data_IF_936464553716
#
_entry.id   IF_936464553716
#
_cell.length_a   1.000
_cell.length_b   1.000
_cell.length_c   1.000
_cell.angle_alpha   90.00
_cell.angle_beta   90.00
_cell.angle_gamma   90.00
#
_symmetry.space_group_name_H-M   'P 1'
#
loop_
_entity.id
_entity.type
_entity.pdbx_description
1 polymer ?
#
# COMPACT_ATOMS: atom_id res chain seq x y z
N UNK A 1 5.77 -12.92 18.61
CA UNK A 1 5.69 -11.24 17.98
C UNK A 1 4.19 -11.67 17.01
N UNK A 2 3.84 -10.66 17.38
CA UNK A 2 2.60 -10.51 17.22
C UNK A 2 2.08 -9.71 15.47
N UNK A 3 1.48 -10.12 14.85
CA UNK A 3 1.00 -10.26 13.21
C UNK A 3 1.87 -8.76 12.33
N UNK A 4 0.70 -7.47 13.06
CA UNK A 4 0.86 -6.52 12.66
C UNK A 4 2.55 -5.86 12.96
N UNK A 5 2.99 -6.40 14.09
CA UNK A 5 4.59 -6.05 14.39
C UNK A 5 5.67 -6.26 13.56
N UNK A 6 5.44 -7.55 13.19
CA UNK A 6 6.02 -8.19 11.62
C UNK A 6 5.89 -7.44 10.46
N UNK A 7 4.45 -7.35 10.61
CA UNK A 7 4.28 -6.37 9.10
C UNK A 7 5.04 -5.26 9.12
N UNK A 8 4.69 -4.19 9.75
CA UNK A 8 5.17 -3.01 10.26
C UNK A 8 6.91 -3.23 10.36
N UNK A 9 7.49 -3.92 10.91
CA UNK A 9 8.67 -3.98 10.25
C UNK A 9 9.14 -4.79 9.01
N UNK A 10 8.88 -5.11 8.55
CA UNK A 10 8.63 -5.47 7.02
C UNK A 10 8.68 -4.55 5.94
N UNK A 11 7.72 -3.42 6.46
CA UNK A 11 7.44 -2.70 5.83
C UNK A 11 8.63 -1.11 5.72
N UNK A 12 8.84 -1.12 7.00
CA UNK A 12 9.70 -0.21 7.44
C UNK A 12 11.17 -0.77 6.65
N UNK A 13 11.67 -1.92 7.15
CA UNK A 13 13.12 -2.31 6.03
C UNK A 13 13.18 -2.53 5.21
N UNK A 14 11.67 -2.70 4.19
CA UNK A 14 11.73 -2.18 2.64
C UNK A 14 11.71 -0.90 2.31
N UNK A 15 10.80 -0.16 3.10
CA UNK A 15 11.49 1.43 2.54
C UNK A 15 12.34 1.97 3.38
N UNK A 16 13.20 1.53 4.12
CA UNK A 16 14.83 1.99 4.44
C UNK A 16 15.58 1.75 2.66
N UNK A 17 15.26 0.11 3.30
CA UNK A 17 16.40 -0.40 1.85
C UNK A 17 16.37 0.70 0.95
N UNK A 18 15.61 1.86 -0.38
CA UNK A 18 15.54 2.15 -0.62
C UNK A 18 15.30 3.70 -0.88
N UNK A 19 15.31 3.95 1.05
CA UNK A 19 14.96 5.86 1.04
C UNK A 19 15.96 6.52 0.84
N UNK A 20 17.53 6.10 0.46
CA UNK A 20 18.14 7.00 0.12
C UNK A 20 18.10 7.72 -1.15
N UNK A 21 19.10 8.85 -0.91
CA UNK A 21 18.80 9.90 -2.06
C UNK A 21 20.26 10.09 -2.86
N UNK A 22 20.18 9.83 -4.15
CA UNK A 22 21.51 10.10 -4.67
C UNK A 22 22.33 11.56 -4.89
N UNK A 23 23.31 11.48 -5.09
CA UNK A 23 23.81 13.02 -5.42
C UNK A 23 23.20 14.03 -6.71
N UNK A 24 22.13 12.98 -7.78
CA UNK A 24 21.42 13.96 -8.45
C UNK A 24 20.12 13.92 -8.02
N UNK A 25 20.14 13.60 -6.40
CA UNK A 25 18.47 13.82 -5.68
C UNK A 25 17.53 13.18 -6.08
N UNK A 26 17.91 11.64 -7.18
CA UNK A 26 17.10 10.59 -7.16
C UNK A 26 16.85 9.72 -6.01
N UNK A 27 15.50 9.51 -5.54
CA UNK A 27 15.12 8.34 -4.76
C UNK A 27 14.12 7.53 -5.26
N UNK A 28 14.19 6.16 -5.14
CA UNK A 28 13.15 5.23 -5.38
C UNK A 28 11.57 5.28 -5.40
N UNK A 29 11.68 6.54 -4.00
CA UNK A 29 10.13 6.94 -3.29
C UNK A 29 10.10 8.22 -4.11
N UNK A 30 10.41 8.65 -4.88
CA UNK A 30 10.13 10.18 -5.58
C UNK A 30 8.73 9.63 -6.64
N UNK A 31 7.60 10.05 -6.58
CA UNK A 31 6.36 10.34 -7.15
C UNK A 31 6.09 11.82 -7.28
N UNK A 32 4.86 11.90 -8.42
CA UNK A 32 3.80 12.68 -8.65
C UNK A 32 2.83 12.68 -7.93
N UNK A 33 2.14 13.93 -6.92
CA UNK A 33 1.07 14.16 -6.28
C UNK A 33 0.92 13.50 -5.27
N UNK A 34 1.59 13.40 -4.69
CA UNK A 34 1.93 12.83 -3.24
C UNK A 34 1.27 13.42 -2.22
N UNK A 35 0.28 13.45 -1.24
CA UNK A 35 -0.66 14.37 -0.42
C UNK A 35 0.39 15.13 0.56
N UNK A 36 0.03 15.65 0.73
CA UNK A 36 1.06 16.63 2.15
C UNK A 36 1.67 16.47 2.91
N UNK A 37 0.84 15.04 3.58
CA UNK A 37 0.73 14.43 4.67
C UNK A 37 2.24 13.30 4.63
N UNK A 38 2.22 13.16 3.56
CA UNK A 38 3.21 11.79 3.15
C UNK A 38 4.87 12.07 2.46
N UNK A 39 4.46 13.61 2.12
CA UNK A 39 5.60 14.50 1.68
C UNK A 39 6.65 14.46 2.62
N UNK A 40 7.95 13.97 2.63
CA UNK A 40 9.09 13.91 3.44
C UNK A 40 10.31 15.32 2.75
N UNK A 41 10.29 15.34 1.69
CA UNK A 41 10.76 17.01 0.84
C UNK A 41 10.29 17.11 0.09
N UNK A 42 9.96 18.10 -0.29
CA UNK A 42 9.19 19.32 -1.50
C UNK A 42 10.72 19.27 -1.95
N UNK A 43 10.88 18.39 -3.25
CA UNK A 43 11.84 19.00 -4.35
C UNK A 43 10.71 20.13 -5.04
N UNK A 44 11.39 21.42 -5.33
CA UNK A 44 10.82 22.25 -6.08
C UNK A 44 10.25 22.06 -7.71
N UNK A 45 10.05 20.47 -7.28
CA UNK A 45 9.83 20.41 -9.12
C UNK A 45 8.32 19.45 -8.95
N UNK A 46 7.61 18.44 -9.89
CA UNK A 46 6.64 18.11 -9.77
C UNK A 46 6.68 16.22 -9.23
N UNK A 47 7.95 15.65 -8.73
CA UNK A 47 7.56 14.73 -7.94
C UNK A 47 8.46 15.53 -6.36
N UNK A 48 7.85 14.36 -5.63
CA UNK A 48 8.52 14.73 -3.89
C UNK A 48 8.21 13.23 -3.55
N UNK A 49 9.22 13.03 -2.36
CA UNK A 49 10.06 11.59 -1.99
C UNK A 49 8.58 11.74 -1.31
N UNK A 50 8.23 10.33 -0.55
CA UNK A 50 6.95 10.24 -0.23
C UNK A 50 6.94 9.00 1.44
N UNK A 51 6.42 9.35 2.55
CA UNK A 51 6.54 8.47 3.46
C UNK A 51 5.68 7.53 4.14
N UNK A 52 6.14 6.63 4.51
CA UNK A 52 4.99 5.52 5.28
C UNK A 52 3.85 6.72 5.82
N UNK A 53 2.68 6.14 5.77
CA UNK A 53 1.92 6.93 7.31
C UNK A 53 0.74 5.92 7.82
N UNK A 54 0.85 5.45 9.34
CA UNK A 54 -0.14 4.96 9.86
C UNK A 54 -1.30 4.51 8.91
N UNK A 55 -1.25 3.21 9.13
CA UNK A 55 -2.88 3.42 8.20
C UNK A 55 -4.30 3.49 8.90
N UNK A 56 -5.16 4.07 8.28
CA UNK A 56 -6.32 4.65 8.59
C UNK A 56 -7.77 3.33 8.72
N UNK A 57 -7.21 2.68 8.00
CA UNK A 57 -8.44 1.15 7.43
C UNK A 57 -8.84 1.03 8.85
N UNK A 58 -10.37 1.05 8.62
CA UNK A 58 -10.73 0.56 9.82
C UNK A 58 -10.87 -1.29 9.33
N UNK A 59 -11.55 -2.07 11.01
CA UNK A 59 -12.07 -3.64 10.52
C UNK A 59 -13.34 -3.18 10.20
N UNK A 60 -14.10 -2.50 10.14
CA UNK A 60 -15.34 -2.36 9.29
C UNK A 60 -15.16 -2.00 8.08
N UNK A 61 -14.52 -1.37 7.47
CA UNK A 61 -13.69 -1.36 5.68
C UNK A 61 -13.13 -2.50 5.73
N UNK A 62 -12.71 -3.22 6.53
CA UNK A 62 -12.37 -4.77 5.87
C UNK A 62 -13.43 -5.40 6.06
N UNK A 63 -14.26 -5.24 6.55
CA UNK A 63 -15.67 -6.17 6.89
C UNK A 63 -16.95 -5.81 6.06
N UNK A 64 -16.79 -5.03 5.04
CA UNK A 64 -17.35 -4.43 4.04
C UNK A 64 -16.96 -5.03 3.15
N UNK A 65 -15.31 -5.02 2.62
CA UNK A 65 -14.95 -5.57 1.33
C UNK A 65 -14.87 -7.40 0.99
N UNK A 66 -14.74 -7.80 2.75
CA UNK A 66 -15.51 -9.27 3.23
C UNK A 66 -16.16 -9.55 2.14
N UNK A 67 -17.78 -8.88 3.04
CA UNK A 67 -18.83 -8.80 3.05
C UNK A 67 -19.20 -8.97 1.17
N UNK A 68 -18.54 -8.06 1.03
CA UNK A 68 -18.55 -7.41 -0.77
C UNK A 68 -17.84 -8.78 -2.07
N UNK A 69 -17.02 -9.13 -1.11
CA UNK A 69 -16.55 -10.78 -2.12
C UNK A 69 -16.94 -11.91 -1.64
N UNK A 70 -17.65 -11.75 -0.15
CA UNK A 70 -18.42 -13.36 0.36
C UNK A 70 -17.36 -14.15 0.37
N UNK A 71 -16.20 -13.84 0.83
CA UNK A 71 -15.23 -14.59 2.01
C UNK A 71 -14.22 -13.33 2.88
N UNK A 72 -13.92 -14.31 4.08
CA UNK A 72 -13.34 -14.16 5.01
C UNK A 72 -11.25 -13.83 4.80
N UNK A 73 -11.16 -13.08 5.15
CA UNK A 73 -9.64 -12.48 4.51
C UNK A 73 -8.24 -13.13 6.01
N UNK A 74 -7.76 -13.70 5.41
CA UNK A 74 -6.61 -13.96 6.51
C UNK A 74 -6.17 -13.26 7.50
N UNK A 75 -6.14 -13.19 8.72
CA UNK A 75 -5.32 -12.35 9.26
C UNK A 75 -4.01 -11.61 9.20
N UNK A 76 -2.98 -12.25 8.54
CA UNK A 76 -1.90 -11.53 7.93
C UNK A 76 -2.01 -10.58 6.79
N UNK A 77 -3.64 -10.89 6.33
CA UNK A 77 -3.53 -10.28 4.92
C UNK A 77 -4.33 -8.95 5.54
N UNK A 78 -5.72 -9.12 6.24
CA UNK A 78 -5.73 -8.07 7.10
C UNK A 78 -5.30 -7.15 7.68
N UNK A 79 -3.87 -7.24 8.24
CA UNK A 79 -2.65 -6.65 9.18
C UNK A 79 -2.08 -5.92 7.91
N UNK A 80 -2.03 -6.78 6.67
CA UNK A 80 -1.23 -6.61 5.39
C UNK A 80 -1.47 -4.95 4.76
N UNK A 81 -3.09 -5.10 4.86
CA UNK A 81 -3.82 -3.68 4.36
C UNK A 81 -4.00 -3.30 5.68
N UNK A 82 -3.55 -3.06 6.41
CA UNK A 82 -4.26 -1.76 7.69
C UNK A 82 -3.02 -1.73 7.95
N UNK A 83 -2.08 -1.39 7.93
CA UNK A 83 -0.82 -1.28 8.86
C UNK A 83 0.11 0.01 8.53
N UNK A 84 -0.15 0.35 7.45
CA UNK A 84 0.42 1.64 6.53
C UNK A 84 -0.44 1.74 5.44
N UNK A 85 -0.28 3.18 4.90
CA UNK A 85 -0.45 3.71 3.52
C UNK A 85 1.18 3.95 3.39
N UNK A 86 1.01 3.46 1.54
CA UNK A 86 2.47 3.46 1.13
C UNK A 86 1.82 3.38 -0.53
N UNK A 87 3.32 3.78 -1.03
CA UNK A 87 3.03 3.63 -2.70
C UNK A 87 4.47 2.83 -3.17
N UNK A 88 4.08 1.37 -2.54
CA UNK A 88 5.20 0.88 -3.02
C UNK A 88 4.83 0.13 -4.32
N UNK A 89 5.85 -0.36 -5.76
CA UNK A 89 5.20 -0.20 -7.31
C UNK A 89 5.68 -1.91 -6.80
N UNK A 90 5.87 -2.81 -6.04
CA UNK A 90 5.76 -4.41 -6.02
C UNK A 90 4.57 -4.65 -5.49
N UNK A 91 3.38 -4.10 -4.53
CA UNK A 91 2.52 -4.70 -4.10
C UNK A 91 1.65 -3.70 -4.10
N UNK A 92 -0.02 -3.59 -4.23
CA UNK A 92 -0.83 -2.60 -4.69
C UNK A 92 -0.91 -1.84 -3.40
N UNK A 93 -0.53 -0.57 -3.92
CA UNK A 93 -0.77 1.01 -3.43
C UNK A 93 -1.99 0.92 -2.40
N UNK A 94 -1.55 1.63 -1.39
CA UNK A 94 -2.34 1.55 0.04
C UNK A 94 -2.20 3.59 -0.06
N UNK A 95 -3.28 4.12 -1.23
CA UNK A 95 -3.58 5.42 -0.86
C UNK A 95 -3.77 6.16 0.10
N UNK A 96 -4.22 7.15 0.68
CA UNK A 96 -4.59 7.96 1.77
C UNK A 96 -6.10 8.03 1.83
N UNK A 97 -6.61 8.96 0.59
CA UNK A 97 -8.07 9.12 0.10
C UNK A 97 -9.01 7.32 0.18
N UNK A 98 -7.91 6.76 -0.90
CA UNK A 98 -8.91 5.32 -1.28
C UNK A 98 -8.10 3.61 -0.93
N UNK A 99 -7.75 3.72 0.22
CA UNK A 99 -6.29 2.80 0.64
C UNK A 99 -6.99 1.48 0.22
N UNK A 100 -8.10 0.93 0.08
CA UNK A 100 -8.79 -0.23 -0.84
C UNK A 100 -8.47 -0.30 -2.07
N UNK A 101 -8.95 0.68 -2.39
CA UNK A 101 -9.82 1.21 -4.30
C UNK A 101 -8.19 -0.10 -4.77
N UNK A 102 -6.55 -0.09 -4.64
CA UNK A 102 -5.81 -0.48 -5.62
C UNK A 102 -6.18 -2.25 -5.20
N UNK A 103 -6.52 -2.36 -4.04
CA UNK A 103 -6.23 -3.84 -3.34
C UNK A 103 -7.94 -4.43 -4.48
N UNK A 104 -8.88 -3.53 -4.31
CA UNK A 104 -10.00 -3.78 -5.41
C UNK A 104 -9.89 -4.32 -6.45
N UNK A 105 -8.72 -3.34 -7.50
CA UNK A 105 -8.09 -3.06 -8.34
C UNK A 105 -7.00 -3.62 -9.12
N UNK A 106 -7.21 -5.02 -7.71
CA UNK A 106 -5.81 -6.08 -7.97
C UNK A 106 -6.60 -7.05 -9.13
N UNK A 107 -6.27 -6.93 -10.13
CA UNK A 107 -6.22 -7.49 -11.63
C UNK A 107 -5.41 -8.48 -11.69
N UNK A 108 -5.83 -9.83 -11.23
CA UNK A 108 -4.82 -10.33 -11.36
C UNK A 108 -5.49 -11.55 -12.60
N UNK A 109 -5.28 -11.24 -14.10
CA UNK A 109 -5.24 -11.69 -15.33
C UNK A 109 -5.35 -12.79 -15.27
N UNK A 110 -4.19 -13.53 -14.43
CA UNK A 110 -4.00 -15.38 -14.25
C UNK A 110 -5.05 -15.94 -13.23
N UNK A 111 -5.08 -15.44 -12.49
CA UNK A 111 -6.46 -16.00 -11.80
C UNK A 111 -7.89 -15.61 -12.23
N UNK A 112 -8.13 -14.45 -13.02
CA UNK A 112 -9.34 -14.27 -13.83
C UNK A 112 -9.35 -15.45 -14.99
N UNK A 113 -8.10 -15.56 -15.68
CA UNK A 113 -8.25 -16.83 -16.87
C UNK A 113 -8.10 -18.30 -16.47
N UNK A 114 -7.88 -18.51 -15.19
CA UNK A 114 -7.92 -19.80 -14.64
C UNK A 114 -9.22 -20.00 -13.86
N UNK A 115 -9.97 -19.08 -13.71
CA UNK A 115 -11.56 -19.21 -12.97
C UNK A 115 -11.35 -18.89 -11.43
N UNK A 116 -10.33 -18.38 -11.16
CA UNK A 116 -10.24 -18.50 -9.68
C UNK A 116 -10.86 -16.77 -8.98
N UNK A 117 -11.50 -15.48 -10.19
CA UNK A 117 -11.80 -14.36 -9.39
C UNK A 117 -12.74 -14.49 -10.87
N UNK A 118 -14.24 -13.61 -10.20
CA UNK A 118 -15.18 -13.59 -10.90
C UNK A 118 -15.37 -12.99 -12.11
N UNK A 119 -14.39 -11.86 -12.16
CA UNK A 119 -14.40 -10.54 -13.06
C UNK A 119 -13.97 -11.35 -14.89
N UNK A 120 -14.66 -11.15 -15.55
CA UNK A 120 -14.50 -11.74 -17.07
C UNK A 120 -14.21 -10.35 -17.71
#
# INVERSE_FOLDING_TARGET
MEIRDYIKQGFEAYYAKYSEISEDGFCRWMRPDVPAEMKTVDTDEEWSIWKLLPSIVSEEQIGAMEAEYGLNFPEWYKAFISTYHHYFDVIPEQAVDEPLENVRNMYNPLLCRLGYLPFT
#
